data_IF_410956844124
#
_entry.id   IF_410956844124
#
_cell.length_a   1.000
_cell.length_b   1.000
_cell.length_c   1.000
_cell.angle_alpha   90.00
_cell.angle_beta   90.00
_cell.angle_gamma   90.00
#
_symmetry.space_group_name_H-M   'P 1'
#
loop_
_entity.id
_entity.type
_entity.pdbx_description
1 polymer ?
#
# COMPACT_ATOMS: atom_id res chain seq x y z
N UNK A 1 -8.07 20.09 11.15
CA UNK A 1 -8.06 18.60 11.38
C UNK A 1 -8.14 18.16 10.42
N UNK A 2 -8.92 18.16 9.83
CA UNK A 2 -9.25 16.73 8.92
C UNK A 2 -8.82 16.68 7.75
N UNK A 3 -8.14 17.99 7.35
CA UNK A 3 -6.91 18.14 6.31
C UNK A 3 -5.80 17.62 6.70
N UNK A 4 -5.32 17.44 7.85
CA UNK A 4 -4.27 17.28 8.63
C UNK A 4 -4.25 15.48 8.95
N UNK A 5 -5.69 14.95 8.87
CA UNK A 5 -5.49 13.39 9.04
C UNK A 5 -5.79 12.38 7.52
N UNK A 6 -5.71 13.32 6.45
CA UNK A 6 -6.37 12.70 5.22
C UNK A 6 -4.68 12.92 4.64
N UNK A 7 -3.65 13.64 4.89
CA UNK A 7 -2.02 13.46 4.41
C UNK A 7 -1.49 12.34 5.33
N UNK A 8 -2.09 12.51 6.62
CA UNK A 8 -1.18 11.17 7.50
C UNK A 8 -1.60 9.56 7.40
N UNK A 9 -2.65 9.30 6.47
CA UNK A 9 -3.20 7.73 6.11
C UNK A 9 -2.78 7.88 4.48
N UNK A 10 -3.01 9.32 3.51
CA UNK A 10 -1.90 8.58 2.67
C UNK A 10 -0.69 8.60 3.04
N UNK A 11 0.06 9.11 3.26
CA UNK A 11 1.48 8.76 3.73
C UNK A 11 1.65 7.51 4.26
N UNK A 12 1.01 6.88 5.37
CA UNK A 12 1.03 5.61 5.86
C UNK A 12 0.80 4.63 4.92
N UNK A 13 -0.39 4.75 4.01
CA UNK A 13 -0.47 4.08 2.72
C UNK A 13 0.43 3.63 1.69
N UNK A 14 0.92 4.85 1.66
CA UNK A 14 2.46 5.04 0.25
C UNK A 14 3.24 4.16 1.08
N UNK A 15 3.95 4.73 2.30
CA UNK A 15 4.30 3.73 3.16
C UNK A 15 4.74 2.15 2.90
N UNK A 16 3.48 1.87 3.39
CA UNK A 16 3.30 0.32 3.65
C UNK A 16 2.76 -0.20 2.22
N UNK A 17 2.87 -0.18 1.05
CA UNK A 17 2.63 -0.44 -0.42
C UNK A 17 3.73 -0.15 -0.61
N UNK A 18 4.85 0.49 -0.49
CA UNK A 18 6.19 0.62 -0.98
C UNK A 18 6.37 -1.07 0.14
N UNK A 19 6.89 -0.55 1.04
CA UNK A 19 7.54 -1.61 1.96
C UNK A 19 7.10 -3.23 1.86
N UNK A 20 5.63 -3.62 1.62
CA UNK A 20 5.24 -4.61 1.06
C UNK A 20 5.37 -5.18 -0.49
N UNK A 21 5.63 -4.14 -1.18
CA UNK A 21 5.98 -4.30 -2.79
C UNK A 21 7.44 -4.79 -2.88
N UNK A 22 8.50 -4.35 -2.07
CA UNK A 22 9.73 -4.54 -1.69
C UNK A 22 10.06 -6.20 -0.96
N UNK A 23 9.14 -6.51 0.40
CA UNK A 23 9.11 -7.87 0.38
C UNK A 23 8.57 -8.42 -0.27
N UNK A 24 7.81 -8.33 -1.68
CA UNK A 24 6.87 -9.49 -2.11
C UNK A 24 7.61 -9.52 -3.65
N UNK A 25 9.01 -8.91 -3.50
CA UNK A 25 9.66 -8.49 -4.50
C UNK A 25 9.11 -8.04 -5.91
N UNK A 26 7.65 -7.60 -5.74
CA UNK A 26 7.33 -6.51 -6.58
C UNK A 26 7.81 -4.67 -7.12
N UNK A 27 8.74 -5.50 -8.08
CA UNK A 27 9.67 -4.45 -8.64
C UNK A 27 9.27 -4.21 -10.03
N UNK A 28 10.16 -2.98 -10.32
CA UNK A 28 10.03 -2.41 -11.98
C UNK A 28 10.63 -3.33 -13.07
N UNK A 29 11.33 -4.59 -12.22
CA UNK A 29 11.86 -5.34 -13.14
C UNK A 29 10.87 -6.66 -13.45
N UNK A 30 9.95 -6.85 -12.89
CA UNK A 30 8.47 -7.54 -12.27
C UNK A 30 7.84 -7.20 -13.55
N UNK A 31 7.40 -5.31 -13.59
CA UNK A 31 6.69 -5.18 -14.38
C UNK A 31 6.78 -4.77 -16.01
N UNK A 32 8.04 -4.96 -16.04
CA UNK A 32 8.87 -5.00 -17.76
C UNK A 32 8.65 -6.28 -17.71
N UNK A 33 8.97 -7.36 -17.19
CA UNK A 33 8.57 -8.55 -17.91
C UNK A 33 7.22 -9.25 -17.67
N UNK A 34 6.15 -9.08 -16.88
CA UNK A 34 5.09 -9.42 -16.33
C UNK A 34 4.55 -8.00 -16.13
N UNK A 35 3.79 -6.94 -16.84
CA UNK A 35 3.21 -6.15 -16.44
C UNK A 35 1.29 -6.55 -15.51
N UNK A 36 1.33 -7.43 -16.41
CA UNK A 36 -0.23 -7.85 -15.53
C UNK A 36 -0.37 -8.43 -14.17
N UNK A 37 0.89 -9.60 -14.18
CA UNK A 37 1.36 -10.19 -12.91
C UNK A 37 1.94 -8.72 -11.78
N UNK A 38 2.45 -7.91 -12.21
CA UNK A 38 2.72 -6.59 -11.25
C UNK A 38 1.66 -5.89 -11.34
N UNK A 39 0.53 -5.89 -11.83
CA UNK A 39 -0.52 -5.03 -11.33
C UNK A 39 -1.44 -5.62 -10.44
N UNK A 40 -1.53 -6.81 -10.73
CA UNK A 40 -2.54 -7.66 -9.56
C UNK A 40 -1.68 -7.73 -8.37
N UNK A 41 -0.54 -8.15 -8.13
CA UNK A 41 0.13 -8.38 -6.84
C UNK A 41 0.25 -6.80 -6.51
N UNK A 42 0.57 -5.48 -7.19
CA UNK A 42 0.67 -4.26 -6.13
C UNK A 42 -1.21 -3.49 -6.44
N UNK A 43 -2.34 -4.31 -6.64
CA UNK A 43 -3.72 -4.57 -6.38
C UNK A 43 -3.61 -5.02 -4.96
N UNK A 44 -3.01 -6.18 -5.10
CA UNK A 44 -3.13 -7.01 -3.78
C UNK A 44 -3.02 -6.08 -2.57
N UNK A 45 -1.60 -5.84 -3.05
CA UNK A 45 -0.87 -5.11 -1.43
C UNK A 45 -1.27 -3.81 -1.07
N UNK A 46 -1.77 -3.59 -2.51
CA UNK A 46 -2.96 -1.92 -1.67
C UNK A 46 -3.58 -2.67 -0.95
N UNK A 47 -4.60 -3.67 -1.40
CA UNK A 47 -5.57 -3.58 -0.59
C UNK A 47 -5.71 -4.39 1.26
N UNK A 48 -4.48 -4.86 1.61
CA UNK A 48 -4.00 -5.08 2.11
C UNK A 48 -3.60 -4.35 3.21
N UNK A 49 -2.79 -3.12 2.33
CA UNK A 49 -2.39 -1.78 3.35
C UNK A 49 -3.49 -1.11 3.61
N UNK A 50 -4.43 -0.96 2.71
CA UNK A 50 -5.99 -0.13 3.23
C UNK A 50 -6.51 -0.72 4.86
N UNK A 51 -6.72 -2.61 4.36
CA UNK A 51 -7.32 -3.15 6.05
C UNK A 51 -6.45 -2.98 6.97
N UNK A 52 -4.86 -2.69 7.05
CA UNK A 52 -3.76 -2.31 8.10
C UNK A 52 -4.04 -1.09 8.55
N UNK A 53 -4.29 -0.39 7.38
CA UNK A 53 -4.26 1.52 7.45
C UNK A 53 -5.73 1.77 8.14
N UNK A 54 -6.68 0.78 7.90
CA UNK A 54 -8.34 1.01 8.27
C UNK A 54 -8.23 0.82 10.05
N UNK A 55 -7.87 -0.95 10.21
CA UNK A 55 -7.10 -0.83 11.47
C UNK A 55 -6.80 -0.46 12.35
N UNK A 56 -5.67 0.57 12.18
CA UNK A 56 -5.04 1.14 13.16
C UNK A 56 -5.60 2.50 13.35
N UNK A 57 -6.22 2.99 12.67
CA UNK A 57 -7.58 4.24 12.64
C UNK A 57 -8.49 3.84 13.39
N UNK A 58 -9.27 2.27 13.82
CA UNK A 58 -10.37 2.56 14.24
C UNK A 58 -10.10 2.14 15.56
N UNK A 59 -8.74 1.60 15.83
CA UNK A 59 -8.24 1.18 17.37
C UNK A 59 -7.52 2.12 17.87
N UNK A 60 -7.22 3.60 17.16
CA UNK A 60 -6.94 4.73 17.77
C UNK A 60 -8.04 5.96 18.08
N UNK A 61 -9.27 5.49 18.13
CA UNK A 61 -10.13 6.25 18.71
C UNK A 61 -10.68 5.72 20.26
#
# INVERSE_FOLDING_TARGET
MELTYHWECNDMMDMLTVRMAEREGVTEHLKSVDQLGWVRKMNNIRSRAEEVVLHDLIYMD
#
